data_IF_279240693810
#
_entry.id   IF_279240693810
#
_cell.length_a   1.000
_cell.length_b   1.000
_cell.length_c   1.000
_cell.angle_alpha   90.00
_cell.angle_beta   90.00
_cell.angle_gamma   90.00
#
_symmetry.space_group_name_H-M   'P 1'
#
loop_
_entity.id
_entity.type
_entity.pdbx_description
1 polymer ?
#
# COMPACT_ATOMS: atom_id res chain seq x y z
N UNK A 1 -2.97 -21.78 -29.33
CA UNK A 1 -2.96 -22.27 -28.08
C UNK A 1 -1.76 -22.82 -27.32
N UNK A 2 -1.49 -21.81 -26.77
CA UNK A 2 0.29 -21.87 -26.08
C UNK A 2 -0.61 -22.05 -24.42
N UNK A 3 -0.47 -23.59 -24.20
CA UNK A 3 -0.72 -23.66 -22.73
C UNK A 3 0.66 -23.27 -21.96
N UNK A 4 0.41 -22.87 -20.67
CA UNK A 4 1.68 -22.12 -20.19
C UNK A 4 1.37 -23.09 -18.88
N UNK A 5 2.86 -24.30 -18.97
CA UNK A 5 2.69 -25.16 -17.83
C UNK A 5 3.00 -24.67 -16.46
N UNK A 6 2.09 -24.97 -15.35
CA UNK A 6 2.28 -24.89 -14.02
C UNK A 6 3.88 -25.13 -13.87
N UNK A 7 4.92 -24.52 -14.05
CA UNK A 7 6.44 -23.95 -12.91
C UNK A 7 5.98 -23.10 -11.96
N UNK A 8 5.09 -22.89 -11.49
CA UNK A 8 4.61 -21.81 -10.61
C UNK A 8 4.61 -22.65 -9.23
N UNK A 9 4.75 -23.54 -9.20
CA UNK A 9 4.20 -24.00 -7.08
C UNK A 9 6.01 -24.48 -6.90
N UNK A 10 6.88 -24.59 -7.34
CA UNK A 10 8.28 -24.56 -7.42
C UNK A 10 9.04 -24.10 -6.47
N UNK A 11 9.58 -23.94 -4.96
CA UNK A 11 10.33 -23.06 -5.17
C UNK A 11 11.90 -22.82 -5.63
N UNK A 12 12.48 -21.79 -5.74
CA UNK A 12 13.35 -21.82 -6.60
C UNK A 12 14.97 -21.94 -5.82
N UNK A 13 14.55 -22.28 -4.22
CA UNK A 13 15.79 -22.06 -3.38
C UNK A 13 15.94 -23.16 -2.92
N UNK A 14 14.95 -24.20 -3.13
CA UNK A 14 15.26 -25.38 -2.20
C UNK A 14 14.72 -26.59 -3.26
N UNK A 15 13.32 -26.18 -4.16
CA UNK A 15 13.31 -27.34 -5.17
C UNK A 15 11.72 -27.81 -4.72
N UNK A 16 11.54 -27.65 -3.44
CA UNK A 16 10.00 -28.00 -2.78
C UNK A 16 9.19 -27.79 -3.30
N UNK A 17 7.54 -28.23 -2.98
CA UNK A 17 6.57 -27.89 -3.11
C UNK A 17 6.10 -26.31 -2.66
N UNK A 18 5.31 -25.35 -3.49
CA UNK A 18 4.86 -24.35 -2.57
C UNK A 18 3.89 -24.72 -1.67
N UNK A 19 3.29 -24.00 -0.55
CA UNK A 19 2.50 -24.41 0.22
C UNK A 19 1.12 -23.72 0.03
N UNK A 20 0.43 -23.63 1.18
CA UNK A 20 -1.07 -22.56 0.65
C UNK A 20 -0.92 -21.40 0.54
N UNK A 21 -1.37 -20.52 -0.30
CA UNK A 21 -1.83 -19.28 -0.28
C UNK A 21 -2.15 -18.69 0.78
N UNK A 22 -1.38 -17.86 1.52
CA UNK A 22 -1.86 -17.29 2.93
C UNK A 22 -2.29 -15.72 2.54
N UNK A 23 -3.55 -15.55 3.02
CA UNK A 23 -3.88 -13.52 2.99
C UNK A 23 -3.26 -12.92 4.63
N UNK A 24 -2.55 -12.38 4.61
CA UNK A 24 -1.57 -11.77 5.16
C UNK A 24 -3.29 -10.53 6.03
N UNK A 25 -3.25 -10.02 7.14
CA UNK A 25 -3.78 -8.59 7.94
C UNK A 25 -3.97 -7.89 7.26
N UNK A 26 -3.41 -7.28 5.96
CA UNK A 26 -2.93 -6.29 5.20
C UNK A 26 -3.86 -6.66 3.67
N UNK A 27 -4.30 -7.99 3.88
CA UNK A 27 -5.14 -8.01 2.60
C UNK A 27 -4.08 -8.64 1.39
N UNK A 28 -2.94 -8.86 1.61
CA UNK A 28 -2.12 -9.67 0.77
C UNK A 28 -1.86 -10.89 0.71
N UNK A 29 -1.72 -11.33 -0.26
CA UNK A 29 -1.11 -12.88 -0.55
C UNK A 29 -0.05 -12.96 -0.50
N UNK A 30 0.72 -14.17 0.19
CA UNK A 30 2.05 -14.64 0.19
C UNK A 30 1.74 -16.28 0.08
N UNK A 31 2.51 -17.00 -0.51
CA UNK A 31 2.82 -18.47 -0.52
C UNK A 31 4.06 -18.66 -0.32
N UNK A 32 4.32 -19.30 0.68
CA UNK A 32 5.35 -19.83 1.44
C UNK A 32 5.98 -21.20 0.70
N UNK A 33 7.08 -21.64 1.41
CA UNK A 33 7.75 -22.94 0.63
C UNK A 33 7.06 -23.65 1.81
N UNK A 34 6.93 -24.56 1.20
CA UNK A 34 6.45 -26.35 2.24
C UNK A 34 7.27 -26.72 3.20
N UNK A 35 8.41 -26.61 2.98
CA UNK A 35 9.69 -26.86 3.77
C UNK A 35 10.07 -25.90 4.68
N UNK A 36 9.23 -24.51 4.74
CA UNK A 36 9.36 -23.55 5.72
C UNK A 36 8.11 -23.23 6.60
N UNK A 37 8.38 -23.37 7.88
CA UNK A 37 7.50 -22.90 8.67
C UNK A 37 7.71 -21.38 9.09
N UNK A 38 7.13 -20.97 9.79
CA UNK A 38 6.90 -19.58 10.70
C UNK A 38 6.60 -19.67 12.03
N UNK A 39 7.65 -19.51 12.54
CA UNK A 39 7.72 -19.85 14.27
C UNK A 39 7.49 -18.40 14.49
N UNK A 40 5.79 -18.48 15.32
CA UNK A 40 5.61 -17.24 15.86
C UNK A 40 6.31 -16.83 17.02
N UNK A 41 6.88 -17.26 18.52
CA UNK A 41 7.54 -17.19 19.10
C UNK A 41 8.85 -16.62 18.84
N UNK A 42 10.11 -16.89 18.08
CA UNK A 42 11.13 -16.46 17.47
C UNK A 42 10.84 -15.93 16.30
N UNK A 43 10.06 -15.49 15.41
CA UNK A 43 9.69 -14.58 14.68
C UNK A 43 10.83 -15.12 13.80
N UNK A 44 11.21 -16.41 13.38
CA UNK A 44 12.22 -16.71 12.35
C UNK A 44 10.97 -17.87 11.53
N UNK A 45 11.68 -18.03 10.36
CA UNK A 45 11.20 -19.34 9.41
C UNK A 45 12.06 -20.25 10.00
N UNK A 46 11.84 -21.44 9.88
CA UNK A 46 12.56 -22.64 10.15
C UNK A 46 12.26 -23.72 8.91
N UNK A 47 13.55 -23.80 8.17
CA UNK A 47 13.69 -24.50 7.35
C UNK A 47 13.99 -23.67 6.15
N UNK A 48 13.04 -23.58 4.76
CA UNK A 48 13.19 -22.72 3.49
C UNK A 48 12.64 -21.35 3.63
N UNK A 49 13.20 -20.02 3.35
CA UNK A 49 12.61 -18.42 4.02
C UNK A 49 12.07 -18.12 2.94
N UNK A 50 11.75 -19.02 1.99
CA UNK A 50 11.53 -18.44 0.72
C UNK A 50 10.09 -18.52 1.04
N UNK A 51 9.63 -17.27 0.50
CA UNK A 51 8.37 -16.51 0.42
C UNK A 51 7.51 -16.01 -1.44
N UNK A 52 7.10 -16.13 -2.01
CA UNK A 52 6.21 -15.59 -3.14
C UNK A 52 4.71 -14.57 -2.68
N UNK A 53 5.46 -13.15 -3.04
CA UNK A 53 4.20 -12.52 -2.90
C UNK A 53 3.69 -12.01 -4.40
N UNK A 54 2.15 -12.54 -3.57
CA UNK A 54 1.34 -11.71 -5.13
C UNK A 54 1.23 -10.35 -5.29
N UNK A 55 0.90 -10.05 -5.87
CA UNK A 55 0.28 -8.31 -6.77
C UNK A 55 -1.31 -8.89 -5.87
N UNK A 56 -1.33 -7.49 -5.14
CA UNK A 56 -2.94 -7.12 -4.77
C UNK A 56 -3.33 -6.45 -6.22
N UNK A 57 -4.88 -7.47 -6.43
CA UNK A 57 -5.31 -6.66 -7.65
C UNK A 57 -6.07 -5.25 -7.71
N UNK A 58 -5.74 -4.50 -8.73
CA UNK A 58 -6.37 -3.06 -8.63
C UNK A 58 -7.93 -3.06 -8.58
N UNK A 59 -8.18 -2.59 -7.93
CA UNK A 59 -10.22 -2.08 -7.42
C UNK A 59 -10.37 -0.86 -8.52
N UNK A 60 -10.90 -1.04 -9.24
CA UNK A 60 -12.16 -0.42 -10.15
C UNK A 60 -13.28 0.75 -9.21
N UNK A 61 -12.75 1.69 -9.87
CA UNK A 61 -13.24 3.19 -8.69
C UNK A 61 -14.55 3.43 -10.16
N UNK A 62 -15.87 3.69 -9.41
CA UNK A 62 -17.00 4.48 -10.09
C UNK A 62 -16.22 5.54 -10.82
N UNK A 63 -14.95 6.25 -10.73
CA UNK A 63 -14.59 7.58 -10.94
C UNK A 63 -14.44 7.45 -12.48
N UNK A 64 -14.77 8.38 -13.33
CA UNK A 64 -13.79 8.35 -14.65
C UNK A 64 -12.81 8.98 -14.85
N UNK A 65 -11.84 8.39 -16.17
CA UNK A 65 -10.51 9.65 -15.80
C UNK A 65 -10.95 10.72 -16.93
N UNK A 66 -10.34 11.95 -16.10
CA UNK A 66 -10.51 12.89 -16.46
C UNK A 66 -10.18 13.12 -18.52
N UNK A 67 -9.02 12.06 -18.78
CA UNK A 67 -8.31 12.82 -20.14
C UNK A 67 -8.63 11.79 -21.23
N UNK A 68 -9.80 10.30 -20.65
CA UNK A 68 -10.11 9.72 -21.91
C UNK A 68 -11.41 8.98 -21.85
N UNK A 69 -12.20 9.32 -20.24
CA UNK A 69 -13.54 9.07 -19.86
C UNK A 69 -13.67 7.55 -19.51
N UNK A 70 -12.40 6.66 -19.87
CA UNK A 70 -12.39 5.28 -18.80
C UNK A 70 -12.41 5.40 -17.54
N UNK A 71 -12.41 4.39 -16.53
CA UNK A 71 -12.30 3.88 -15.28
C UNK A 71 -11.28 3.87 -14.85
N UNK A 72 -11.07 4.64 -13.68
CA UNK A 72 -10.53 4.29 -12.79
C UNK A 72 -9.52 3.15 -12.02
N UNK A 73 -8.71 3.37 -11.94
CA UNK A 73 -8.43 2.16 -10.55
C UNK A 73 -7.53 2.31 -10.06
N UNK A 74 -7.77 2.20 -8.60
CA UNK A 74 -7.24 2.33 -7.62
C UNK A 74 -6.41 1.16 -7.03
N UNK A 75 -4.90 1.42 -7.14
CA UNK A 75 -3.54 0.72 -7.12
C UNK A 75 -3.36 0.82 -5.94
N UNK A 76 -2.11 0.07 -5.45
CA UNK A 76 -1.48 0.11 -4.13
C UNK A 76 -0.36 -0.61 -4.46
N UNK A 77 0.96 0.31 -3.89
CA UNK A 77 2.27 -0.16 -4.82
C UNK A 77 2.50 -1.29 -3.61
N UNK A 78 3.89 -1.86 -4.09
CA UNK A 78 4.55 -2.24 -2.90
C UNK A 78 4.62 -1.89 -1.52
N UNK A 79 4.73 -0.17 -1.63
CA UNK A 79 5.31 0.09 -0.14
C UNK A 79 3.76 1.20 0.19
N UNK A 80 2.81 0.23 0.32
CA UNK A 80 1.49 0.28 0.41
C UNK A 80 1.10 2.36 0.34
N UNK A 81 1.54 2.71 -0.92
CA UNK A 81 1.21 3.69 -1.45
C UNK A 81 0.05 3.66 -2.35
N UNK A 82 -1.04 4.17 -2.26
CA UNK A 82 -2.27 4.21 -2.95
C UNK A 82 -2.58 5.39 -4.33
N UNK A 83 -2.48 5.08 -5.26
CA UNK A 83 -2.71 5.72 -6.78
C UNK A 83 -4.14 5.61 -7.12
N UNK A 84 -4.98 6.54 -7.98
CA UNK A 84 -6.01 6.58 -9.11
C UNK A 84 -4.68 6.38 -10.52
N UNK A 85 -4.99 5.24 -10.94
CA UNK A 85 -4.51 5.31 -12.62
C UNK A 85 -5.53 4.87 -13.35
N UNK A 86 -5.28 5.55 -15.05
CA UNK A 86 -6.16 4.60 -16.10
C UNK A 86 -6.39 3.48 -15.97
N UNK A 87 -7.70 2.77 -16.49
CA UNK A 87 -7.38 1.15 -16.60
C UNK A 87 -6.98 1.16 -18.04
N UNK A 88 -6.81 1.84 -18.93
CA UNK A 88 -5.90 2.08 -20.61
C UNK A 88 -4.80 1.98 -19.78
N UNK A 89 -4.21 2.32 -18.46
CA UNK A 89 -2.22 2.82 -18.61
C UNK A 89 -1.96 1.42 -18.60
N UNK A 90 -0.67 1.22 -19.41
CA UNK A 90 -0.35 -0.34 -19.32
C UNK A 90 1.18 0.12 -19.37
N UNK A 91 1.76 -0.53 -18.11
CA UNK A 91 3.29 -0.76 -18.18
C UNK A 91 3.86 -1.41 -19.10
N UNK A 92 4.87 -1.53 -19.97
CA UNK A 92 5.65 -2.66 -20.69
C UNK A 92 7.02 -2.80 -19.89
N UNK A 93 6.94 -3.87 -18.83
CA UNK A 93 8.44 -4.20 -18.43
C UNK A 93 9.36 -4.08 -19.49
N UNK A 94 9.02 -4.93 -20.22
CA UNK A 94 10.80 -4.87 -21.19
C UNK A 94 10.92 -3.84 -22.22
N UNK A 95 10.24 -3.27 -22.93
CA UNK A 95 10.67 -1.53 -23.07
C UNK A 95 10.76 -0.35 -22.25
N UNK A 96 10.00 -1.10 -20.65
CA UNK A 96 10.01 -0.06 -19.96
C UNK A 96 9.34 1.60 -20.32
N UNK A 97 8.11 1.46 -21.02
CA UNK A 97 7.23 2.76 -21.73
C UNK A 97 6.32 2.09 -21.19
N UNK A 98 5.55 3.38 -20.95
CA UNK A 98 3.65 3.57 -20.48
C UNK A 98 3.20 3.67 -21.93
N UNK A 99 2.22 3.12 -21.95
CA UNK A 99 1.45 3.15 -22.84
C UNK A 99 -0.05 3.19 -22.53
N UNK A 100 -0.85 3.65 -23.41
CA UNK A 100 -2.41 4.40 -22.84
C UNK A 100 -2.41 5.56 -22.37
N UNK A 101 -3.85 6.06 -21.50
CA UNK A 101 -3.86 6.86 -20.80
C UNK A 101 -2.58 7.17 -19.61
N UNK A 102 -1.90 8.05 -19.58
CA UNK A 102 -0.67 8.90 -18.86
C UNK A 102 -1.76 9.20 -17.95
N UNK A 103 -3.00 8.91 -17.22
CA UNK A 103 -3.35 9.55 -16.27
C UNK A 103 -2.68 8.79 -14.98
N UNK A 104 -2.22 9.95 -13.68
CA UNK A 104 -1.87 8.89 -12.40
C UNK A 104 -2.05 10.26 -11.33
N UNK A 105 -2.65 10.09 -10.71
CA UNK A 105 -3.46 10.81 -9.33
C UNK A 105 -3.05 9.93 -7.79
N UNK A 106 -1.97 10.57 -6.99
CA UNK A 106 -1.61 9.65 -5.90
C UNK A 106 -2.65 10.60 -4.89
N UNK A 107 -3.04 9.57 -4.15
CA UNK A 107 -4.07 9.36 -3.01
C UNK A 107 -3.63 9.84 -1.93
N UNK A 108 -3.82 11.49 -1.56
CA UNK A 108 -3.20 12.37 -0.47
C UNK A 108 -3.80 11.82 0.70
N UNK A 109 -3.17 11.94 1.78
CA UNK A 109 -4.09 12.39 3.26
C UNK A 109 -5.04 13.45 3.66
N UNK A 110 -6.17 13.13 3.69
CA UNK A 110 -7.29 14.28 4.16
C UNK A 110 -6.84 14.39 5.67
N UNK A 111 -7.84 15.68 5.62
CA UNK A 111 -7.97 16.39 7.05
C UNK A 111 -9.46 17.31 7.71
N UNK A 112 -9.60 16.61 8.98
CA UNK A 112 -10.94 17.04 8.78
C UNK A 112 -10.32 17.49 10.52
N UNK A 113 -11.46 18.77 10.74
CA UNK A 113 -10.91 19.39 12.01
C UNK A 113 -12.00 19.10 12.86
N UNK A 114 -11.59 18.75 14.46
CA UNK A 114 -11.98 18.70 15.37
C UNK A 114 -12.48 19.21 16.15
N UNK A 115 -13.58 19.55 16.87
CA UNK A 115 -14.01 20.56 18.41
C UNK A 115 -13.19 20.01 18.96
N UNK A 116 -12.56 19.07 19.42
CA UNK A 116 -11.84 18.68 20.44
C UNK A 116 -10.19 20.18 20.56
N UNK A 117 -10.29 20.15 21.85
CA UNK A 117 -8.79 21.18 22.01
C UNK A 117 -7.84 20.39 22.46
N UNK A 118 -6.62 20.92 21.88
CA UNK A 118 -5.37 19.95 21.88
C UNK A 118 -4.35 20.23 23.32
N UNK A 119 -4.32 19.59 24.07
CA UNK A 119 -3.98 19.37 25.60
C UNK A 119 -2.46 20.19 25.61
N UNK A 120 -1.36 20.11 24.51
CA UNK A 120 -0.52 21.39 24.43
C UNK A 120 -0.49 22.66 24.15
N UNK A 121 -1.49 22.93 23.43
CA UNK A 121 -1.29 24.38 22.97
C UNK A 121 -2.57 24.94 22.88
N UNK A 122 -3.57 24.32 23.17
CA UNK A 122 -5.23 24.87 23.35
C UNK A 122 -6.05 25.10 22.25
N UNK A 123 -5.14 24.62 21.10
CA UNK A 123 -5.59 24.80 19.11
C UNK A 123 -6.40 23.81 19.22
N UNK A 124 -7.55 23.54 18.48
CA UNK A 124 -8.26 23.17 17.43
C UNK A 124 -7.68 21.42 17.43
N UNK A 125 -8.02 20.22 17.79
CA UNK A 125 -7.40 19.24 17.05
C UNK A 125 -8.11 18.85 15.56
N UNK A 126 -7.03 18.44 14.86
CA UNK A 126 -7.65 17.83 13.46
C UNK A 126 -7.44 16.18 12.96
N UNK A 127 -8.20 15.33 12.85
CA UNK A 127 -7.98 14.09 12.38
C UNK A 127 -7.75 14.11 10.84
N UNK A 128 -6.22 13.55 10.81
CA UNK A 128 -5.46 13.28 9.50
C UNK A 128 -5.97 11.77 9.50
N UNK A 129 -6.20 11.20 8.20
CA UNK A 129 -6.27 10.52 7.99
C UNK A 129 -5.27 9.99 6.43
N UNK A 130 -4.04 9.19 6.25
CA UNK A 130 -3.09 9.62 5.86
C UNK A 130 -2.85 8.50 4.74
N UNK A 131 -2.51 8.39 3.45
CA UNK A 131 -2.90 8.01 2.52
C UNK A 131 -3.32 5.87 2.46
N UNK A 132 -2.52 5.65 3.64
CA UNK A 132 -2.35 4.07 3.97
C UNK A 132 -3.78 4.05 4.66
N UNK A 133 -4.62 4.45 4.83
CA UNK A 133 -5.94 4.39 6.18
C UNK A 133 -5.48 4.72 7.54
N UNK A 134 -4.26 4.92 7.67
CA UNK A 134 -3.90 4.84 8.86
C UNK A 134 -4.67 6.33 9.81
N UNK A 135 -5.17 6.34 10.99
CA UNK A 135 -5.56 7.92 11.15
C UNK A 135 -5.23 8.26 12.64
N UNK A 136 -4.74 9.50 12.49
CA UNK A 136 -4.00 9.91 13.56
C UNK A 136 -4.75 11.76 13.91
N UNK A 137 -4.75 11.65 15.24
CA UNK A 137 -5.26 12.91 15.35
C UNK A 137 -4.22 13.99 15.73
N UNK A 138 -3.86 15.00 15.20
CA UNK A 138 -2.66 16.43 15.14
C UNK A 138 -3.48 17.41 15.70
N UNK A 139 -2.33 18.10 15.94
CA UNK A 139 -2.66 19.85 16.38
C UNK A 139 -3.13 20.33 14.79
N UNK A 140 -4.10 20.88 14.72
CA UNK A 140 -4.42 21.89 13.81
C UNK A 140 -3.07 22.63 13.53
N UNK A 141 -1.82 23.59 14.32
CA UNK A 141 -0.94 24.35 14.46
C UNK A 141 0.51 22.98 13.89
N UNK A 142 0.35 21.87 13.85
CA UNK A 142 1.76 20.87 12.95
C UNK A 142 1.29 20.81 11.94
N UNK A 143 2.79 21.61 11.25
CA UNK A 143 2.79 21.87 10.09
C UNK A 143 4.58 21.47 9.95
N UNK A 144 4.37 20.47 8.70
CA UNK A 144 5.84 19.98 8.31
C UNK A 144 6.55 20.86 7.32
N UNK A 145 7.48 22.02 7.33
CA UNK A 145 8.13 22.74 6.69
C UNK A 145 9.06 21.43 5.86
N UNK A 146 9.25 21.56 4.66
CA UNK A 146 9.43 21.28 3.34
C UNK A 146 11.04 21.13 3.57
N UNK A 147 10.99 22.84 3.52
CA UNK A 147 12.45 22.89 3.39
C UNK A 147 13.78 23.18 4.12
N UNK A 148 13.08 23.02 5.58
CA UNK A 148 14.10 22.88 7.03
C UNK A 148 14.01 21.31 7.51
N UNK A 149 12.92 20.55 6.67
CA UNK A 149 12.91 19.06 7.61
C UNK A 149 12.48 19.10 8.49
N UNK A 150 11.56 20.02 9.28
CA UNK A 150 11.54 19.96 10.83
C UNK A 150 9.74 20.51 10.54
N UNK A 151 9.53 19.88 11.94
CA UNK A 151 8.00 19.83 12.64
C UNK A 151 8.21 21.08 12.93
N UNK A 152 7.27 21.81 12.37
CA UNK A 152 6.60 23.91 13.40
C UNK A 152 5.27 23.22 13.93
N UNK A 153 5.34 24.39 14.93
CA UNK A 153 3.65 24.55 15.52
C UNK A 153 3.82 23.46 16.78
N UNK A 154 2.88 22.85 16.98
CA UNK A 154 2.81 22.03 18.64
C UNK A 154 3.08 20.64 17.94
N UNK A 155 3.73 19.94 18.63
CA UNK A 155 4.30 18.47 17.92
C UNK A 155 3.00 17.37 18.76
N UNK A 156 1.83 17.79 19.57
CA UNK A 156 1.05 16.77 19.62
C UNK A 156 0.65 16.00 18.50
N UNK A 157 0.79 14.88 19.00
CA UNK A 157 0.40 13.42 17.57
C UNK A 157 -0.13 12.75 18.56
N UNK A 158 -1.35 11.92 18.29
CA UNK A 158 -2.28 10.75 19.08
C UNK A 158 -2.57 10.10 17.48
N UNK A 159 -2.17 8.09 17.67
CA UNK A 159 -2.38 7.73 16.65
C UNK A 159 -3.73 6.91 17.52
N UNK A 160 -4.94 6.72 16.22
CA UNK A 160 -6.14 6.17 16.59
C UNK A 160 -5.51 4.91 15.85
N UNK A 161 -5.98 3.72 16.91
CA UNK A 161 -5.60 2.04 16.52
C UNK A 161 -6.45 1.70 16.09
#
# INVERSE_FOLDING_TARGET
>A
MQDQTDTDNTCPRCGSALGEITTTKSGRQMQRCSTGSWNAETKKVEGCPYVKWFDVPPKELDEKCPKCGSPLLLVVTRFDKRLKRCSTSKWDPETRTSSGCDYVEWVKGTTESLDEDCPKCGNKLVLYTAASGKQLKKCSTNKWDAQKREATGCEFVQWIN
#
